data_IF_433377365481
#
_entry.id   IF_433377365481
#
_cell.length_a   1.000
_cell.length_b   1.000
_cell.length_c   1.000
_cell.angle_alpha   90.00
_cell.angle_beta   90.00
_cell.angle_gamma   90.00
#
_symmetry.space_group_name_H-M   'P 1'
#
loop_
_entity.id
_entity.type
_entity.pdbx_description
1 polymer ?
#
# COMPACT_ATOMS: atom_id res chain seq x y z
N UNK A 1 -1.34 3.58 12.60
CA UNK A 1 -0.49 4.20 11.25
C UNK A 1 0.98 3.68 11.02
N UNK A 2 1.09 2.47 11.32
CA UNK A 2 1.93 1.54 11.05
C UNK A 2 3.76 1.95 11.09
N UNK A 3 4.14 2.85 12.14
CA UNK A 3 4.98 3.60 12.33
C UNK A 3 5.65 4.65 11.09
N UNK A 4 4.98 5.23 10.40
CA UNK A 4 5.18 6.18 9.39
C UNK A 4 4.68 7.52 9.78
N UNK A 5 2.73 7.33 9.85
CA UNK A 5 2.35 8.54 10.77
C UNK A 5 2.15 9.00 11.82
N UNK A 6 2.10 10.30 12.02
CA UNK A 6 1.92 10.74 13.51
C UNK A 6 0.59 10.87 13.80
N UNK A 7 0.36 11.12 12.94
CA UNK A 7 -1.55 10.98 12.79
C UNK A 7 -2.49 10.62 11.48
N UNK A 8 -3.59 10.52 11.67
CA UNK A 8 -4.23 9.82 10.44
C UNK A 8 -4.42 10.88 9.05
N UNK A 9 -4.22 12.39 9.80
CA UNK A 9 -4.28 13.44 8.13
C UNK A 9 -3.27 13.29 6.88
N UNK A 10 -3.66 13.74 6.53
CA UNK A 10 -3.16 14.33 4.93
C UNK A 10 -2.43 15.33 5.50
N UNK A 11 -1.07 15.10 5.31
CA UNK A 11 0.50 16.23 4.97
C UNK A 11 1.22 15.71 4.23
N UNK A 12 1.36 16.93 2.76
CA UNK A 12 2.57 16.50 2.25
C UNK A 12 4.33 16.82 2.50
N UNK A 13 4.46 17.35 3.81
CA UNK A 13 5.63 17.25 4.60
C UNK A 13 5.94 15.76 4.64
N UNK A 14 5.25 14.68 4.77
CA UNK A 14 5.11 13.47 4.84
C UNK A 14 6.22 13.13 3.92
N UNK A 15 5.98 12.85 3.22
CA UNK A 15 7.12 12.45 1.53
C UNK A 15 6.91 10.77 1.77
N UNK A 16 5.82 10.26 2.02
CA UNK A 16 5.84 9.04 2.20
C UNK A 16 5.03 8.10 1.07
N UNK A 17 5.54 7.44 0.48
CA UNK A 17 4.18 6.16 -0.37
C UNK A 17 4.67 4.97 0.21
N UNK A 18 3.46 4.77 0.43
CA UNK A 18 3.29 3.14 0.73
C UNK A 18 2.29 2.08 0.32
N UNK A 19 2.95 0.78 0.47
CA UNK A 19 1.69 -0.52 0.30
C UNK A 19 1.79 -1.18 1.56
N UNK A 20 0.36 -1.02 1.97
CA UNK A 20 0.09 -1.58 4.08
C UNK A 20 -0.70 -2.86 3.22
N UNK A 21 -0.16 -3.77 4.30
CA UNK A 21 -1.24 -4.86 3.78
C UNK A 21 -1.97 -5.09 5.68
N UNK A 22 -3.25 -4.32 5.90
CA UNK A 22 -3.86 -3.82 6.95
C UNK A 22 -4.43 -5.26 7.58
N UNK A 23 -4.37 -5.69 8.47
CA UNK A 23 -5.18 -6.90 9.09
C UNK A 23 -6.43 -6.46 9.85
N UNK A 24 -5.72 -5.00 10.78
CA UNK A 24 -7.29 -4.32 11.61
C UNK A 24 -8.10 -3.45 10.66
N UNK A 25 -8.98 -2.95 12.20
CA UNK A 25 -10.27 -1.89 10.94
C UNK A 25 -10.48 -1.24 11.70
N UNK A 26 -9.47 0.36 11.57
CA UNK A 26 -9.68 1.32 12.01
C UNK A 26 -10.81 2.04 11.17
N UNK A 27 -11.01 3.48 11.80
CA UNK A 27 -12.26 4.77 11.36
C UNK A 27 -11.94 4.76 9.66
N UNK A 28 -11.01 4.77 9.17
CA UNK A 28 -10.42 5.49 8.09
C UNK A 28 -10.29 4.30 7.24
N UNK A 29 -10.74 3.02 7.63
CA UNK A 29 -10.27 1.84 6.75
C UNK A 29 -11.94 1.17 5.73
N UNK A 30 -11.34 0.40 5.08
CA UNK A 30 -12.83 -0.10 4.37
C UNK A 30 -13.33 -1.10 5.57
N UNK A 31 -14.28 -2.20 5.30
CA UNK A 31 -14.78 -2.43 6.70
C UNK A 31 -14.24 -4.26 6.32
N UNK A 32 -12.98 -4.38 5.70
CA UNK A 32 -12.58 -5.17 5.32
C UNK A 32 -10.98 -5.18 5.61
N UNK A 33 -9.88 -6.22 5.84
CA UNK A 33 -8.83 -6.37 5.58
C UNK A 33 -8.32 -6.04 3.76
N UNK A 34 -7.43 -5.53 3.96
CA UNK A 34 -7.06 -4.73 2.40
C UNK A 34 -5.47 -4.92 2.59
N UNK A 35 -5.17 -4.57 1.32
CA UNK A 35 -3.93 -3.91 0.44
C UNK A 35 -4.41 -2.54 0.30
N UNK A 36 -3.45 -1.79 0.08
CA UNK A 36 -3.84 -0.27 0.50
C UNK A 36 -2.35 0.14 -0.26
N UNK A 37 -2.53 1.68 -1.09
CA UNK A 37 -1.51 2.56 -1.63
C UNK A 37 -2.03 3.70 -0.67
N UNK A 38 -0.83 3.55 0.16
CA UNK A 38 -0.78 5.42 1.27
C UNK A 38 0.19 6.61 0.22
N UNK A 39 -0.44 7.50 0.26
CA UNK A 39 0.18 8.66 -0.16
C UNK A 39 0.01 9.56 1.04
N UNK A 40 1.12 10.15 1.97
CA UNK A 40 0.75 11.04 2.71
C UNK A 40 0.19 11.10 3.79
N UNK A 41 -0.65 9.61 3.45
CA UNK A 41 -1.77 9.85 5.14
C UNK A 41 -1.64 8.49 4.77
N UNK A 42 -2.18 7.70 6.42
CA UNK A 42 -2.44 6.45 6.50
C UNK A 42 -3.98 6.20 5.72
N UNK A 43 -4.43 6.89 6.03
CA UNK A 43 -6.26 6.93 4.77
C UNK A 43 -5.57 6.36 3.54
N UNK A 44 -5.25 5.06 2.49
CA UNK A 44 -4.90 4.70 1.83
C UNK A 44 -6.13 5.59 0.56
N UNK A 45 -5.29 6.15 -0.62
CA UNK A 45 -5.73 6.55 -1.13
C UNK A 45 -6.61 5.45 -2.42
N UNK A 46 -6.34 4.14 -2.35
CA UNK A 46 -6.67 3.11 -3.36
C UNK A 46 -6.63 1.96 -2.41
N UNK A 47 -7.76 0.93 -1.86
CA UNK A 47 -7.38 -0.26 -1.88
C UNK A 47 -7.72 -1.52 -2.23
N UNK A 48 -7.63 -2.91 -1.91
CA UNK A 48 -8.61 -3.51 -2.38
C UNK A 48 -8.94 -4.58 -1.29
N UNK A 49 -10.11 -5.53 -1.29
CA UNK A 49 -10.41 -6.25 -0.51
C UNK A 49 -9.18 -7.30 -0.19
N UNK A 50 -8.08 -7.82 0.52
CA UNK A 50 -7.85 -8.84 1.23
C UNK A 50 -8.09 -9.87 1.63
N UNK A 51 -8.28 -10.84 1.23
CA UNK A 51 -8.70 -12.15 1.86
C UNK A 51 -6.97 -13.30 2.16
N UNK A 52 -6.92 -12.73 3.69
CA UNK A 52 -5.51 -12.94 4.55
C UNK A 52 -5.77 -14.21 5.19
N UNK A 53 -4.98 -15.29 4.40
CA UNK A 53 -4.51 -16.37 5.31
C UNK A 53 -3.49 -16.79 6.59
N UNK A 54 -4.41 -17.09 7.55
CA UNK A 54 -3.70 -17.23 8.43
C UNK A 54 -2.35 -18.15 8.77
N UNK A 55 -1.05 -17.40 8.52
CA UNK A 55 -0.18 -18.46 8.77
C UNK A 55 0.69 -19.15 6.86
N UNK A 56 -0.23 -18.71 6.21
CA UNK A 56 0.23 -18.99 4.86
C UNK A 56 1.39 -17.81 4.42
N UNK A 57 2.18 -18.83 3.23
CA UNK A 57 3.30 -17.85 2.58
C UNK A 57 2.47 -16.98 1.38
N UNK A 58 2.33 -15.32 1.48
CA UNK A 58 1.84 -14.63 0.67
C UNK A 58 3.33 -13.83 -0.01
N UNK A 59 3.44 -14.56 -1.58
CA UNK A 59 4.30 -13.86 -2.48
C UNK A 59 3.82 -12.80 -3.16
N UNK A 60 4.50 -11.68 -2.71
CA UNK A 60 4.39 -10.08 -3.13
C UNK A 60 4.95 -9.39 -3.83
N UNK A 61 4.89 -8.89 -5.57
CA UNK A 61 5.10 -8.26 -6.31
C UNK A 61 4.71 -6.57 -6.65
N UNK A 62 5.54 -5.53 -6.09
CA UNK A 62 5.12 -4.26 -6.01
C UNK A 62 6.30 -4.02 -7.16
N UNK A 63 5.43 -3.19 -8.62
CA UNK A 63 6.51 -2.27 -9.73
C UNK A 63 5.72 -1.42 -9.61
N UNK A 64 6.46 -0.04 -10.18
CA UNK A 64 6.50 0.90 -10.41
C UNK A 64 6.87 1.36 -11.79
N UNK A 65 5.72 1.27 -12.87
CA UNK A 65 6.60 2.29 -14.16
C UNK A 65 6.05 3.47 -14.03
N UNK A 66 7.29 4.33 -14.78
CA UNK A 66 7.51 5.69 -14.73
C UNK A 66 6.95 6.45 -15.57
N UNK A 67 6.81 5.59 -16.97
CA UNK A 67 6.13 6.17 -18.22
C UNK A 67 4.80 6.15 -17.58
N UNK A 68 4.46 5.77 -17.18
CA UNK A 68 2.81 5.57 -16.81
C UNK A 68 2.34 6.07 -15.68
N UNK A 69 3.37 6.58 -14.61
CA UNK A 69 3.12 6.86 -13.17
C UNK A 69 2.74 5.73 -12.27
N UNK A 70 2.58 4.55 -13.03
CA UNK A 70 1.57 3.49 -12.18
C UNK A 70 2.36 2.33 -11.63
N UNK A 71 1.89 2.75 -9.85
CA UNK A 71 2.32 1.90 -9.11
C UNK A 71 1.06 -0.10 -8.91
N UNK A 72 1.84 -0.64 -9.09
CA UNK A 72 1.13 -2.06 -8.95
C UNK A 72 1.78 -2.51 -7.78
N UNK A 73 0.89 -3.50 -7.54
CA UNK A 73 0.64 -4.51 -6.20
C UNK A 73 0.00 -5.22 -6.05
N UNK A 74 1.03 -6.62 -7.11
CA UNK A 74 0.12 -8.00 -7.02
C UNK A 74 0.58 -8.56 -5.45
N UNK A 75 -0.50 -9.59 -4.77
CA UNK A 75 -0.14 -10.79 -3.56
C UNK A 75 -0.91 -11.75 -4.29
N UNK A 76 0.19 -12.96 -3.94
CA UNK A 76 -0.20 -14.48 -4.11
C UNK A 76 -0.26 -15.40 -3.55
N UNK A 77 -1.49 -16.28 -2.38
CA UNK A 77 -1.02 -17.41 -2.03
C UNK A 77 -0.66 -18.38 -2.82
N UNK A 78 0.53 -18.84 -2.64
CA UNK A 78 1.02 -20.16 -3.50
C UNK A 78 -0.10 -21.71 -3.06
N UNK A 79 -0.45 -21.89 -2.04
CA UNK A 79 -1.04 -22.98 -1.25
C UNK A 79 -2.55 -23.07 -1.78
N UNK A 80 -3.52 -21.70 -1.99
CA UNK A 80 -4.91 -21.63 -2.24
C UNK A 80 -4.86 -21.35 -3.15
N UNK A 81 -3.96 -20.75 -4.10
CA UNK A 81 -3.81 -20.43 -5.75
C UNK A 81 -4.50 -19.10 -5.59
N UNK A 82 -4.86 -18.26 -4.47
CA UNK A 82 -5.80 -16.64 -4.45
C UNK A 82 -4.71 -15.74 -4.86
N UNK A 83 -5.30 -15.11 -5.99
CA UNK A 83 -4.69 -13.74 -6.00
C UNK A 83 -5.43 -12.41 -5.53
N UNK A 84 -4.50 -11.35 -5.43
CA UNK A 84 -4.97 -9.93 -5.31
C UNK A 84 -4.18 -9.10 -5.90
N UNK A 85 -4.79 -8.03 -7.21
CA UNK A 85 -3.79 -6.67 -7.52
C UNK A 85 -4.38 -5.67 -7.24
N UNK A 86 -3.56 -4.64 -7.17
CA UNK A 86 -4.61 -3.20 -6.92
C UNK A 86 -3.04 -2.03 -7.71
N UNK A 87 -3.45 -1.69 -8.49
CA UNK A 87 -2.71 -0.24 -9.39
C UNK A 87 -3.42 1.04 -9.15
N UNK A 88 -2.38 2.01 -8.85
CA UNK A 88 -3.04 3.25 -8.92
C UNK A 88 -1.82 4.11 -9.46
N UNK A 89 -2.45 5.46 -9.99
CA UNK A 89 -1.11 6.42 -10.90
C UNK A 89 -0.76 7.17 -8.92
N UNK A 90 0.59 7.40 -9.22
CA UNK A 90 1.13 7.67 -8.56
C UNK A 90 2.99 8.51 -9.11
N UNK A 91 2.46 9.84 -8.83
CA UNK A 91 3.56 10.43 -9.64
C UNK A 91 4.20 10.82 -8.45
N UNK A 92 5.64 9.69 -8.05
CA UNK A 92 6.90 9.87 -7.25
C UNK A 92 7.18 11.28 -7.02
N UNK A 93 7.58 11.69 -8.00
CA UNK A 93 8.20 13.08 -8.52
C UNK A 93 8.17 14.36 -7.71
N UNK A 94 6.22 14.13 -7.32
CA UNK A 94 5.40 15.52 -6.58
C UNK A 94 5.07 15.00 -5.30
N UNK A 95 5.83 13.51 -4.98
CA UNK A 95 5.59 12.94 -3.44
C UNK A 95 6.66 12.63 -3.29
N UNK A 96 7.85 12.56 -3.46
CA UNK A 96 9.45 11.96 -2.92
C UNK A 96 10.40 12.83 -3.22
N UNK A 97 11.58 13.16 -2.41
CA UNK A 97 12.53 13.72 -2.53
C UNK A 97 13.60 12.91 -3.23
N UNK A 98 14.31 13.42 -3.80
CA UNK A 98 15.55 12.74 -4.80
C UNK A 98 15.86 11.49 -4.27
N UNK A 99 16.31 11.55 -2.95
CA UNK A 99 17.04 10.42 -2.19
C UNK A 99 15.98 9.83 -1.07
N UNK A 100 15.74 8.57 -1.30
CA UNK A 100 14.49 7.56 -0.48
C UNK A 100 15.15 6.54 0.21
N UNK A 101 14.72 5.54 1.55
CA UNK A 101 15.01 4.73 2.19
C UNK A 101 13.54 3.62 1.64
N UNK A 102 14.14 2.71 1.68
CA UNK A 102 12.69 1.67 1.33
C UNK A 102 13.18 0.63 2.40
N UNK A 103 11.90 0.25 2.84
CA UNK A 103 12.22 -0.71 4.19
C UNK A 103 10.80 -0.99 4.36
N UNK A 104 10.32 -2.45 5.07
CA UNK A 104 9.41 -2.58 5.88
C UNK A 104 9.04 -2.34 7.42
#
# INVERSE_FOLDING_TARGET
FLGLFNSGGYSSSYQIVAVEFDTYINEWDPKTRHIGIDINSINSTKTVTWGWENGEVAIVLISYKAATETLTVSLTYPSSQTSYILSAAVDLKSILPEWVRIGF
#
